data_IF_429826492956
#
_entry.id   IF_429826492956
#
_cell.length_a   1.000
_cell.length_b   1.000
_cell.length_c   1.000
_cell.angle_alpha   90.00
_cell.angle_beta   90.00
_cell.angle_gamma   90.00
#
_symmetry.space_group_name_H-M   'P 1'
#
loop_
_entity.id
_entity.type
_entity.pdbx_description
1 polymer ?
#
# COMPACT_ATOMS: atom_id res chain seq x y z
N UNK A 1 9.00 47.03 27.19
CA UNK A 1 8.05 47.34 25.67
C UNK A 1 8.24 46.36 24.83
N UNK A 2 9.90 46.84 23.97
CA UNK A 2 9.89 46.08 22.43
C UNK A 2 10.60 44.99 23.02
N UNK A 3 11.42 44.64 23.91
CA UNK A 3 11.70 43.10 24.15
C UNK A 3 10.20 41.85 24.25
N UNK A 4 9.46 42.89 25.03
CA UNK A 4 8.19 42.06 25.44
C UNK A 4 6.83 41.68 24.39
N UNK A 5 6.97 42.52 23.29
CA UNK A 5 6.00 41.97 22.08
C UNK A 5 7.24 41.30 21.38
N UNK A 6 8.04 41.24 21.16
CA UNK A 6 9.09 40.80 20.30
C UNK A 6 8.95 38.93 21.10
N UNK A 7 9.20 38.91 22.44
CA UNK A 7 8.53 37.55 22.57
C UNK A 7 7.53 37.00 22.57
N UNK A 8 6.61 38.06 23.10
CA UNK A 8 4.73 37.41 22.75
C UNK A 8 4.87 36.54 21.19
N UNK A 9 5.40 37.80 20.17
CA UNK A 9 5.67 37.22 18.93
C UNK A 9 5.86 35.93 18.61
N UNK A 10 7.47 35.62 19.37
CA UNK A 10 7.98 34.33 19.05
C UNK A 10 7.21 33.25 19.56
N UNK A 11 6.14 33.03 20.70
CA UNK A 11 5.73 32.36 21.29
C UNK A 11 4.35 32.02 20.65
N UNK A 12 3.18 33.04 20.27
CA UNK A 12 2.43 33.13 19.17
C UNK A 12 2.80 32.34 18.13
N UNK A 13 4.12 32.21 17.09
CA UNK A 13 4.46 31.30 16.57
C UNK A 13 5.15 30.39 16.47
N UNK A 14 5.35 30.31 17.91
CA UNK A 14 5.55 28.16 18.50
C UNK A 14 4.83 27.63 18.70
N UNK A 15 3.44 28.70 19.00
CA UNK A 15 2.23 27.97 19.10
C UNK A 15 1.62 27.37 17.92
N UNK A 16 2.03 28.25 16.89
CA UNK A 16 1.09 28.36 15.40
C UNK A 16 1.71 26.86 14.76
N UNK A 17 3.08 27.15 14.95
CA UNK A 17 3.76 25.82 14.12
C UNK A 17 3.02 24.55 15.13
N UNK A 18 2.76 24.27 16.48
CA UNK A 18 2.55 23.40 17.05
C UNK A 18 1.26 22.24 16.42
N UNK A 19 0.46 23.70 16.63
CA UNK A 19 -0.90 23.12 16.17
C UNK A 19 -0.65 22.80 14.67
N UNK A 20 -0.34 23.51 14.07
CA UNK A 20 -0.43 22.36 12.80
C UNK A 20 0.70 21.40 12.35
N UNK A 21 1.49 21.31 13.11
CA UNK A 21 2.37 20.02 13.16
C UNK A 21 1.53 19.02 13.92
N UNK A 22 0.54 19.13 14.86
CA UNK A 22 -0.45 18.00 15.52
C UNK A 22 -1.35 18.08 14.59
N UNK A 23 -1.95 19.03 13.85
CA UNK A 23 -3.24 18.87 12.66
C UNK A 23 -2.66 18.12 11.78
N UNK A 24 -1.44 18.30 11.18
CA UNK A 24 -0.54 17.25 10.02
C UNK A 24 -0.16 15.55 10.51
N UNK A 25 -0.12 15.47 11.91
CA UNK A 25 0.78 14.36 12.37
C UNK A 25 -0.90 13.90 12.18
N UNK A 26 -2.29 14.21 12.88
CA UNK A 26 -3.36 13.80 13.03
C UNK A 26 -4.18 13.12 11.87
N UNK A 27 -4.02 13.97 10.81
CA UNK A 27 -4.03 13.87 9.43
C UNK A 27 -3.33 12.31 8.96
N UNK A 28 -2.52 12.48 9.00
CA UNK A 28 -1.21 11.36 8.88
C UNK A 28 -2.00 10.02 9.18
N UNK A 29 -2.57 9.94 10.67
CA UNK A 29 -2.81 8.73 11.70
C UNK A 29 -4.12 7.95 11.28
N UNK A 30 -5.18 9.46 10.94
CA UNK A 30 -6.25 9.02 9.88
C UNK A 30 -6.59 8.52 8.98
N UNK A 31 -5.50 9.07 8.24
CA UNK A 31 -5.43 8.01 6.82
C UNK A 31 -4.44 6.92 6.26
N UNK A 32 -3.23 6.64 7.51
CA UNK A 32 -2.90 5.70 7.97
C UNK A 32 -3.79 4.41 8.42
N UNK A 33 -4.82 4.57 9.35
CA UNK A 33 -5.72 4.18 9.92
C UNK A 33 -6.54 3.36 8.75
N UNK A 34 -7.24 4.36 7.87
CA UNK A 34 -8.04 3.86 7.05
C UNK A 34 -7.21 3.11 5.87
N UNK A 35 -6.26 2.99 5.29
CA UNK A 35 -5.71 2.34 4.50
C UNK A 35 -5.20 0.66 5.42
N UNK A 36 -5.42 0.36 6.68
CA UNK A 36 -4.92 -0.10 7.45
C UNK A 36 -6.47 -1.34 7.75
N UNK A 37 -7.42 -0.93 7.33
CA UNK A 37 -8.73 -1.19 7.46
C UNK A 37 -9.38 -1.16 5.88
N UNK A 38 -8.81 -0.80 5.37
CA UNK A 38 -8.71 -1.38 3.67
C UNK A 38 -7.96 -2.40 3.64
N UNK A 39 -6.95 -2.47 3.76
CA UNK A 39 -6.16 -3.84 3.86
C UNK A 39 -6.93 -4.90 4.44
N UNK A 40 -7.14 -4.76 5.91
CA UNK A 40 -8.23 -5.86 6.54
C UNK A 40 -9.10 -6.07 5.40
N UNK A 41 -10.02 -5.46 5.35
CA UNK A 41 -11.11 -5.49 4.43
C UNK A 41 -11.03 -6.94 3.41
N UNK A 42 -10.01 -6.42 2.57
CA UNK A 42 -9.17 -6.92 1.31
C UNK A 42 -8.61 -8.31 1.70
N UNK A 43 -8.14 -8.39 2.50
CA UNK A 43 -8.04 -9.57 3.25
C UNK A 43 -8.77 -10.75 3.99
N UNK A 44 -9.73 -10.26 4.43
CA UNK A 44 -11.18 -10.77 4.72
C UNK A 44 -11.56 -10.69 3.73
N UNK A 45 -11.70 -10.36 2.61
CA UNK A 45 -12.07 -10.64 0.77
C UNK A 45 -11.76 -11.81 0.23
N UNK A 46 -10.08 -12.07 0.28
CA UNK A 46 -9.22 -12.81 -0.17
C UNK A 46 -9.75 -14.38 0.26
N UNK A 47 -9.68 -14.19 1.68
CA UNK A 47 -10.16 -15.27 2.74
C UNK A 47 -11.32 -16.48 2.12
N UNK A 48 -12.36 -14.94 2.18
CA UNK A 48 -13.43 -15.36 2.19
C UNK A 48 -13.85 -15.84 0.57
N UNK A 49 -12.92 -15.46 -0.56
CA UNK A 49 -13.10 -15.88 -2.15
C UNK A 49 -12.54 -17.54 -1.85
N UNK A 50 -10.72 -17.79 -0.94
CA UNK A 50 -10.47 -18.64 -0.96
C UNK A 50 -11.34 -20.19 -0.55
N UNK A 51 -12.39 -19.86 0.30
CA UNK A 51 -13.29 -20.66 1.26
C UNK A 51 -14.16 -21.02 0.60
N UNK A 52 -14.67 -20.16 -0.24
CA UNK A 52 -16.22 -19.96 -0.76
C UNK A 52 -16.34 -19.95 -2.28
N UNK A 53 -15.35 -19.30 -2.70
CA UNK A 53 -15.11 -19.80 -4.41
C UNK A 53 -14.43 -21.35 -4.64
N UNK A 54 -15.61 -21.80 -5.17
CA UNK A 54 -14.80 -23.34 -5.83
C UNK A 54 -14.12 -23.47 -6.44
N UNK A 55 -12.58 -22.76 -6.56
CA UNK A 55 -12.33 -23.01 -8.12
C UNK A 55 -12.55 -22.48 -9.12
N UNK A 56 -11.85 -21.57 -9.95
CA UNK A 56 -11.76 -21.46 -11.86
C UNK A 56 -11.31 -20.01 -11.64
N UNK A 57 -10.83 -19.67 -13.06
CA UNK A 57 -9.97 -18.44 -13.90
C UNK A 57 -10.57 -16.85 -12.79
N UNK A 58 -11.72 -17.18 -12.05
CA UNK A 58 -12.18 -15.92 -11.17
C UNK A 58 -11.07 -15.64 -10.33
N UNK A 59 -11.21 -16.70 -9.72
CA UNK A 59 -10.45 -16.97 -8.18
C UNK A 59 -8.82 -16.53 -7.78
N UNK A 60 -8.35 -17.03 -8.94
CA UNK A 60 -6.62 -16.88 -9.34
C UNK A 60 -6.87 -15.29 -9.79
N UNK A 61 -7.42 -15.29 -10.75
CA UNK A 61 -6.87 -14.09 -11.36
C UNK A 61 -7.38 -12.77 -10.23
N UNK A 62 -8.60 -12.92 -9.59
CA UNK A 62 -8.74 -11.71 -8.42
C UNK A 62 -7.80 -11.92 -7.75
N UNK A 63 -7.62 -12.61 -7.15
CA UNK A 63 -6.60 -13.05 -5.89
C UNK A 63 -5.48 -11.85 -6.46
N UNK A 64 -4.73 -12.35 -7.16
CA UNK A 64 -3.28 -11.37 -7.89
C UNK A 64 -3.64 -10.51 -7.97
N UNK A 65 -5.27 -9.57 -8.61
CA UNK A 65 -5.62 -8.25 -8.40
C UNK A 65 -5.38 -7.43 -7.33
N UNK A 66 -6.36 -8.59 -6.09
CA UNK A 66 -6.13 -7.73 -5.13
C UNK A 66 -5.50 -8.04 -4.05
N UNK A 67 -3.97 -9.00 -4.45
CA UNK A 67 -3.03 -9.14 -3.64
C UNK A 67 -2.28 -7.77 -4.07
N UNK A 68 -2.22 -7.28 -5.05
CA UNK A 68 -1.58 -5.74 -5.34
C UNK A 68 -2.02 -4.71 -4.36
N UNK A 69 -3.10 -4.56 -4.53
CA UNK A 69 -4.53 -3.71 -4.20
C UNK A 69 -3.85 -3.79 -2.33
N UNK A 70 -4.05 -4.68 -1.95
CA UNK A 70 -3.21 -5.38 -0.22
C UNK A 70 -2.01 -4.73 0.03
N UNK A 71 -0.80 -5.05 -0.80
CA UNK A 71 0.60 -4.91 -1.09
C UNK A 71 0.67 -2.93 -0.71
N UNK A 72 -0.42 -2.58 -1.63
CA UNK A 72 -0.31 -1.22 -1.30
C UNK A 72 -1.05 -0.28 -0.35
N UNK A 73 -1.90 -1.16 0.14
CA UNK A 73 -2.54 -0.60 1.13
C UNK A 73 -1.80 -0.48 2.56
N UNK A 74 -1.32 -1.54 2.89
CA UNK A 74 -0.08 -1.63 4.17
C UNK A 74 1.40 -1.28 3.52
N UNK A 75 1.20 -1.11 2.42
CA UNK A 75 2.81 0.17 2.22
C UNK A 75 2.65 1.51 2.70
N UNK A 76 0.89 1.94 2.10
CA UNK A 76 0.66 3.36 2.86
C UNK A 76 0.01 3.40 4.61
N UNK A 77 -0.30 2.38 5.16
CA UNK A 77 -0.79 2.31 5.86
C UNK A 77 0.72 2.43 7.00
N UNK A 78 1.85 1.30 6.62
CA UNK A 78 3.09 1.26 7.24
C UNK A 78 3.97 2.88 7.04
N UNK A 79 3.94 3.81 5.97
CA UNK A 79 4.98 4.61 5.71
C UNK A 79 4.41 5.74 5.32
N UNK A 80 4.10 6.83 6.25
CA UNK A 80 3.88 8.05 6.61
C UNK A 80 3.81 9.21 5.65
N UNK A 81 4.99 8.84 4.61
CA UNK A 81 5.04 9.23 3.30
C UNK A 81 5.27 8.35 2.28
N UNK A 82 4.75 7.72 1.33
CA UNK A 82 4.39 6.94 0.61
C UNK A 82 5.89 7.18 -0.29
N UNK A 83 6.65 6.15 -0.81
CA UNK A 83 7.33 6.26 -1.84
C UNK A 83 7.37 6.70 -2.90
N UNK A 84 8.31 7.46 -3.82
CA UNK A 84 7.93 7.96 -4.85
C UNK A 84 7.46 6.57 -5.95
N UNK A 85 6.76 6.38 -6.73
CA UNK A 85 5.96 5.30 -7.45
C UNK A 85 6.02 4.08 -6.82
N UNK A 86 5.07 4.10 -6.07
CA UNK A 86 5.08 3.04 -5.27
C UNK A 86 4.11 2.18 -6.04
N UNK A 87 2.81 2.08 -6.88
CA UNK A 87 3.03 1.00 -7.37
C UNK A 87 3.88 0.04 -8.30
N UNK A 88 4.75 0.90 -9.12
CA UNK A 88 5.57 0.51 -9.65
C UNK A 88 6.56 -0.40 -9.00
N UNK A 89 7.10 0.26 -7.59
CA UNK A 89 7.75 -0.71 -6.68
C UNK A 89 7.14 -2.01 -6.00
N UNK A 90 5.96 -2.33 -6.08
CA UNK A 90 5.05 -2.92 -5.65
C UNK A 90 5.14 -3.76 -7.03
N UNK A 91 4.97 -3.55 -8.44
CA UNK A 91 4.91 -4.45 -9.70
C UNK A 91 5.89 -5.25 -9.83
N UNK A 92 7.75 -4.29 -9.64
CA UNK A 92 8.72 -5.27 -9.88
C UNK A 92 8.94 -5.78 -8.55
N UNK A 93 8.19 -5.98 -7.51
CA UNK A 93 8.39 -6.68 -5.86
C UNK A 93 7.36 -8.08 -6.63
N UNK A 94 6.66 -8.06 -6.67
CA UNK A 94 5.83 -8.87 -7.64
C UNK A 94 6.59 -9.86 -8.24
N UNK A 95 6.83 -9.37 -9.57
CA UNK A 95 7.25 -9.60 -10.58
C UNK A 95 8.57 -10.55 -10.34
N UNK A 96 9.29 -9.80 -9.21
CA UNK A 96 10.57 -10.43 -8.67
C UNK A 96 9.99 -12.07 -7.75
N UNK A 97 8.72 -12.28 -7.30
CA UNK A 97 8.69 -13.20 -6.89
C UNK A 97 8.39 -14.34 -7.73
N UNK A 98 7.66 -13.47 -8.85
CA UNK A 98 7.56 -15.03 -10.01
C UNK A 98 8.41 -15.64 -10.67
N UNK A 99 9.48 -14.53 -10.94
CA UNK A 99 10.49 -15.47 -11.06
C UNK A 99 11.30 -15.74 -10.50
N UNK A 100 11.09 -15.81 -8.86
CA UNK A 100 11.91 -16.71 -8.18
C UNK A 100 11.16 -17.62 -7.93
N UNK A 101 9.54 -18.12 -8.32
CA UNK A 101 9.47 -19.35 -8.19
C UNK A 101 9.73 -19.83 -9.74
N UNK A 102 9.77 -19.52 -10.89
CA UNK A 102 10.40 -19.72 -12.29
C UNK A 102 11.61 -20.78 -11.76
N UNK A 103 12.55 -19.80 -11.43
CA UNK A 103 13.80 -20.40 -11.11
C UNK A 103 13.72 -21.10 -9.83
N UNK A 104 12.73 -21.97 -9.49
CA UNK A 104 12.67 -22.80 -8.07
C UNK A 104 13.41 -22.67 -6.87
N UNK A 105 12.85 -21.26 -6.54
CA UNK A 105 13.49 -20.41 -5.52
C UNK A 105 13.49 -21.24 -3.99
N UNK A 106 12.53 -22.16 -4.16
CA UNK A 106 11.83 -22.76 -2.52
C UNK A 106 12.96 -23.72 -2.94
N UNK A 107 13.20 -24.65 -3.64
CA UNK A 107 14.46 -25.54 -3.94
C UNK A 107 15.19 -25.51 -3.43
N UNK A 108 16.19 -24.55 -4.16
CA UNK A 108 17.22 -23.84 -4.35
C UNK A 108 17.69 -23.29 -2.80
N UNK A 109 16.51 -22.84 -1.83
CA UNK A 109 17.08 -21.98 -1.01
C UNK A 109 16.67 -22.95 0.55
N UNK A 110 16.51 -24.26 -0.46
CA UNK A 110 16.09 -25.43 1.10
C UNK A 110 14.77 -24.85 2.14
N UNK A 111 13.59 -23.90 1.62
CA UNK A 111 12.93 -23.52 2.74
C UNK A 111 11.95 -24.22 3.43
N UNK A 112 11.75 -24.82 3.93
CA UNK A 112 11.05 -25.43 4.95
C UNK A 112 9.83 -25.18 4.93
N UNK A 113 9.69 -23.57 5.52
CA UNK A 113 8.07 -23.29 6.45
C UNK A 113 7.22 -23.49 5.00
N UNK A 114 6.30 -24.06 5.50
CA UNK A 114 4.83 -24.23 4.79
C UNK A 114 4.17 -23.24 4.31
N UNK A 115 4.15 -21.73 4.87
CA UNK A 115 3.70 -20.64 4.50
C UNK A 115 4.69 -20.01 3.55
N UNK A 116 5.77 -20.12 3.68
CA UNK A 116 6.67 -19.61 2.90
C UNK A 116 6.87 -20.49 1.03
N UNK A 117 6.53 -21.93 1.48
CA UNK A 117 6.58 -22.88 0.86
C UNK A 117 5.06 -22.30 -0.53
N UNK A 118 4.01 -21.82 0.53
CA UNK A 118 2.82 -21.81 -0.22
C UNK A 118 2.89 -20.79 -0.62
N UNK A 119 3.67 -19.45 -0.48
CA UNK A 119 4.02 -18.30 -0.94
C UNK A 119 4.35 -18.24 -2.40
N UNK A 120 6.12 -18.70 -2.18
CA UNK A 120 6.41 -18.46 -3.20
C UNK A 120 7.19 -19.94 -4.04
N UNK A 121 6.31 -21.09 -3.66
CA UNK A 121 6.61 -22.35 -3.84
C UNK A 121 5.29 -22.73 -5.91
N UNK A 122 4.34 -21.50 -6.09
CA UNK A 122 3.94 -21.90 -6.80
C UNK A 122 4.42 -22.32 -8.26
N UNK A 123 3.48 -22.40 -9.18
CA UNK A 123 4.12 -22.27 -10.43
C UNK A 123 3.91 -21.08 -11.00
N UNK A 124 5.31 -20.87 -12.16
CA UNK A 124 5.07 -19.37 -12.64
C UNK A 124 4.10 -19.22 -13.55
N UNK A 125 3.15 -18.62 -13.89
CA UNK A 125 2.44 -18.20 -14.58
C UNK A 125 2.47 -16.66 -15.45
N UNK A 126 2.77 -16.39 -16.75
CA UNK A 126 2.91 -15.43 -17.35
C UNK A 126 1.17 -14.36 -16.85
N UNK A 127 0.32 -15.39 -16.87
CA UNK A 127 -1.28 -14.10 -16.42
C UNK A 127 -1.46 -13.99 -15.22
N UNK A 128 -0.49 -14.46 -14.25
CA UNK A 128 -0.04 -13.67 -12.90
C UNK A 128 0.19 -12.07 -13.03
N UNK A 129 1.57 -11.72 -13.96
CA UNK A 129 2.09 -11.13 -14.15
C UNK A 129 1.34 -10.10 -14.75
N UNK A 130 0.45 -10.57 -15.72
CA UNK A 130 -0.34 -9.25 -15.89
C UNK A 130 -1.58 -8.89 -14.92
N UNK A 131 -2.32 -9.92 -14.40
CA UNK A 131 -3.12 -9.60 -13.09
C UNK A 131 -2.40 -7.94 -12.56
N UNK A 132 -0.88 -8.18 -11.96
CA UNK A 132 -0.07 -7.71 -11.08
C UNK A 132 -0.31 -6.06 -11.85
N UNK A 133 0.03 -6.39 -12.91
CA UNK A 133 0.21 -4.75 -13.88
C UNK A 133 -1.50 -4.41 -14.15
N UNK A 134 -2.35 -4.74 -14.14
CA UNK A 134 -3.74 -4.33 -14.00
C UNK A 134 -4.12 -3.79 -12.65
N UNK A 135 -4.09 -4.87 -11.05
CA UNK A 135 -3.71 -4.16 -9.96
C UNK A 135 -3.08 -2.79 -9.70
N UNK A 136 -1.67 -2.72 -10.38
CA UNK A 136 -0.66 -1.51 -10.37
C UNK A 136 -1.21 -0.46 -11.55
N UNK A 137 -2.15 -0.88 -12.02
CA UNK A 137 -2.83 0.50 -13.01
C UNK A 137 -3.84 1.28 -12.17
N UNK A 138 -4.57 0.45 -11.96
CA UNK A 138 -5.65 0.64 -10.51
C UNK A 138 -5.36 1.47 -9.71
N UNK A 139 -4.22 1.22 -9.01
CA UNK A 139 -3.36 1.74 -8.01
C UNK A 139 -3.03 3.19 -8.62
N UNK A 140 -2.63 3.43 -9.53
CA UNK A 140 -1.87 4.27 -9.97
C UNK A 140 -2.86 5.54 -10.51
N UNK A 141 -4.00 4.76 -11.04
CA UNK A 141 -5.36 6.04 -11.04
C UNK A 141 -5.62 6.37 -9.85
N UNK A 142 -5.72 5.50 -8.81
CA UNK A 142 -6.02 6.05 -7.47
C UNK A 142 -5.47 7.26 -6.93
N UNK A 143 -4.04 7.06 -7.30
CA UNK A 143 -2.94 7.82 -6.88
C UNK A 143 -3.10 9.33 -7.65
N UNK A 144 -3.32 9.42 -8.86
CA UNK A 144 -3.19 10.42 -9.53
C UNK A 144 -4.93 11.29 -9.15
N UNK A 145 -5.64 10.44 -8.74
CA UNK A 145 -6.96 11.18 -7.93
C UNK A 145 -6.89 11.83 -6.83
N UNK A 146 -6.41 11.27 -6.03
CA UNK A 146 -6.00 11.39 -4.61
C UNK A 146 -5.10 12.86 -4.82
N UNK A 147 -4.23 12.92 -5.29
CA UNK A 147 -3.39 14.33 -5.78
C UNK A 147 -4.25 15.16 -6.22
N UNK A 148 -4.91 14.45 -7.39
CA UNK A 148 -5.79 16.13 -7.84
C UNK A 148 -6.40 16.48 -6.97
N UNK A 149 -7.41 15.80 -6.20
CA UNK A 149 -8.34 16.17 -4.80
C UNK A 149 -7.60 17.37 -3.72
N UNK A 150 -6.41 16.71 -3.40
CA UNK A 150 -5.38 17.53 -2.39
C UNK A 150 -4.95 18.65 -3.05
N UNK A 151 -4.51 19.13 -4.60
CA UNK A 151 -4.34 19.92 -4.69
C UNK A 151 -5.53 21.39 -4.92
N UNK A 152 -6.62 20.89 -5.34
CA UNK A 152 -7.73 21.68 -5.35
C UNK A 152 -8.20 22.26 -3.42
N UNK A 153 -7.72 21.03 -2.57
CA UNK A 153 -7.90 21.65 -1.49
C UNK A 153 -7.67 22.69 -1.18
N UNK A 154 -6.19 23.14 -2.12
CA UNK A 154 -5.38 23.57 -1.34
C UNK A 154 -5.17 25.67 -1.85
N UNK A 155 -5.90 25.28 -3.23
CA UNK A 155 -5.81 26.66 -4.04
C UNK A 155 -7.38 27.05 -3.69
N UNK A 156 -8.03 26.42 -2.89
CA UNK A 156 -9.48 27.22 -2.42
C UNK A 156 -9.51 27.53 -0.98
#
# INVERSE_FOLDING_TARGET
MREENLNEQKAGRRDAKQREQKAQTRQSTRTRLAFLATAVLILAAEIYIAICVKGGFVRHYAGDVLAVVLLYALARAAFSVPPLNLPLKIFAFAAALELAQYFGAVQILGIENKILKVMIGGTFDFADLLCYAVGCVLVGIYEKFESKISQRRSDG
#
